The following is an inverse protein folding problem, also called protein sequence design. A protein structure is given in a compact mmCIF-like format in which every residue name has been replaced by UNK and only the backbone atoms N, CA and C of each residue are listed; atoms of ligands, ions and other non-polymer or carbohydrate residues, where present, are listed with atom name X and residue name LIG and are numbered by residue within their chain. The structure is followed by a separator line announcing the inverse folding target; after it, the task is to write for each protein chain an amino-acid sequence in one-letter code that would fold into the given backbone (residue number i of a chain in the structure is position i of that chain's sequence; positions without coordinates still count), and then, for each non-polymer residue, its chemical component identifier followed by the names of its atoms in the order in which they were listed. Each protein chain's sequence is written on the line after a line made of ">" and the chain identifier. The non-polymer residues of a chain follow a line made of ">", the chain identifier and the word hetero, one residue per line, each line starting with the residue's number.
data_IF_685933939045
#
_entry.id   IF_685933939045
#
_cell.length_a   1.000
_cell.length_b   1.000
_cell.length_c   1.000
_cell.angle_alpha   90.00
_cell.angle_beta   90.00
_cell.angle_gamma   90.00
#
_symmetry.space_group_name_H-M   'P 1'
#
loop_
_entity.id
_entity.type
_entity.pdbx_description
1 polymer ?
#
# COMPACT_ATOMS: atom_id res chain seq x y z
N UNK A 1 -13.23 -7.75 -8.17
CA UNK A 1 -12.44 -8.27 -7.78
C UNK A 1 -11.28 -8.21 -6.80
N UNK A 2 -10.84 -9.06 -5.87
CA UNK A 2 -10.34 -9.07 -4.89
C UNK A 2 -9.14 -8.93 -4.50
N UNK A 3 -8.41 -8.11 -4.43
CA UNK A 3 -6.68 -8.25 -4.21
C UNK A 3 -6.79 -9.27 -2.89
N UNK A 4 -5.60 -10.22 -3.50
CA UNK A 4 -5.05 -11.17 -2.74
C UNK A 4 -3.22 -11.30 -3.20
N UNK A 5 -2.55 -11.25 -2.13
CA UNK A 5 -1.16 -11.20 -1.76
C UNK A 5 -0.76 -12.66 -2.79
N UNK A 6 0.69 -12.82 -3.39
CA UNK A 6 1.16 -13.87 -4.03
C UNK A 6 1.24 -14.90 -2.18
N UNK A 7 0.48 -16.04 -2.49
CA UNK A 7 0.54 -16.86 -1.17
C UNK A 7 1.38 -18.11 -1.64
N UNK A 8 2.54 -18.22 -1.19
CA UNK A 8 3.74 -19.12 -1.36
C UNK A 8 3.52 -19.81 -0.02
N UNK A 9 4.05 -21.49 -0.17
CA UNK A 9 4.18 -22.17 0.92
C UNK A 9 5.11 -21.93 2.36
N UNK A 10 5.30 -21.62 2.84
CA UNK A 10 6.50 -21.46 3.62
C UNK A 10 7.75 -23.12 3.99
N UNK A 11 6.64 -23.33 4.12
CA UNK A 11 7.44 -24.88 4.39
C UNK A 11 7.92 -25.34 3.13
N UNK A 12 8.41 -24.57 2.00
CA UNK A 12 9.13 -25.62 0.58
C UNK A 12 10.02 -24.02 0.24
N UNK A 13 10.48 -23.09 1.28
CA UNK A 13 11.50 -21.97 0.76
C UNK A 13 12.41 -22.44 2.19
N UNK A 14 13.58 -22.63 1.49
CA UNK A 14 14.71 -22.54 2.00
C UNK A 14 15.30 -20.84 2.81
N UNK A 15 15.74 -20.89 3.54
CA UNK A 15 16.91 -19.15 3.85
C UNK A 15 16.35 -18.07 2.98
N UNK A 16 16.96 -18.80 2.11
CA UNK A 16 17.11 -17.85 1.09
C UNK A 16 16.10 -17.34 0.10
N UNK A 17 15.01 -18.28 0.42
CA UNK A 17 13.79 -18.16 -0.60
C UNK A 17 12.92 -17.50 0.67
N UNK A 18 12.72 -17.78 1.69
CA UNK A 18 12.33 -16.72 2.83
C UNK A 18 12.48 -14.99 2.98
N UNK A 19 13.90 -15.11 2.49
CA UNK A 19 14.42 -13.97 2.81
C UNK A 19 13.71 -13.06 1.34
N UNK A 20 13.99 -13.54 0.13
CA UNK A 20 13.50 -12.82 -0.81
C UNK A 20 11.83 -13.14 -1.07
N UNK A 21 10.98 -13.61 -0.43
CA UNK A 21 10.10 -13.70 -0.31
C UNK A 21 9.07 -12.71 0.61
N UNK A 22 9.57 -12.68 2.00
CA UNK A 22 9.70 -11.56 2.70
C UNK A 22 9.92 -9.95 1.95
N UNK A 23 10.67 -10.08 1.62
CA UNK A 23 11.02 -9.08 0.56
C UNK A 23 10.50 -8.80 -0.58
N UNK A 24 9.53 -9.55 -1.17
CA UNK A 24 8.71 -9.17 -2.63
C UNK A 24 7.47 -9.11 -1.57
N UNK A 25 6.99 -9.18 -0.52
CA UNK A 25 5.57 -8.91 0.27
C UNK A 25 5.95 -7.53 0.98
N UNK A 26 6.83 -7.00 1.23
CA UNK A 26 7.58 -5.62 1.30
C UNK A 26 7.42 -4.84 0.25
N UNK A 27 7.95 -5.04 -0.82
CA UNK A 27 8.02 -4.41 -1.85
C UNK A 27 6.23 -4.08 -2.31
N UNK A 28 5.47 -5.11 -2.31
CA UNK A 28 4.41 -4.67 -2.04
C UNK A 28 3.23 -4.26 -1.56
N UNK A 29 3.45 -4.42 0.02
CA UNK A 29 3.15 -3.40 1.27
C UNK A 29 3.41 -1.95 0.54
N UNK A 30 5.09 -1.69 0.39
CA UNK A 30 5.29 0.07 0.22
C UNK A 30 4.18 0.27 -1.15
N UNK A 31 3.42 -0.19 -2.06
CA UNK A 31 3.14 0.07 -3.29
C UNK A 31 1.30 0.24 -2.94
N UNK A 32 1.02 -0.34 -2.44
CA UNK A 32 -0.47 -0.73 -1.58
C UNK A 32 -0.27 0.18 -0.78
N UNK A 33 1.12 0.73 -0.07
CA UNK A 33 0.51 1.96 1.03
C UNK A 33 0.82 2.98 0.52
N UNK A 34 1.56 3.34 -1.00
CA UNK A 34 1.16 4.46 -2.23
C UNK A 34 0.04 4.75 -2.89
N UNK A 35 -0.58 3.89 -2.82
CA UNK A 35 -2.00 3.59 -3.55
C UNK A 35 -3.10 4.18 -2.43
N UNK A 36 -2.97 3.65 -1.49
CA UNK A 36 -4.12 4.01 -0.19
C UNK A 36 -3.46 5.86 -0.18
N UNK A 37 -2.69 6.12 -0.21
CA UNK A 37 -2.59 7.28 0.79
C UNK A 37 -2.82 8.05 -1.22
N UNK A 38 -2.85 8.01 -1.91
CA UNK A 38 -3.44 8.78 -3.40
C UNK A 38 -4.78 8.94 -3.37
N UNK A 39 -5.61 7.64 -2.54
CA UNK A 39 -6.91 7.54 -2.67
C UNK A 39 -7.55 8.38 -1.79
N UNK A 40 -6.73 8.13 -0.68
CA UNK A 40 -7.65 9.41 0.54
C UNK A 40 -7.06 10.38 0.42
N UNK A 41 -6.17 11.05 -0.52
CA UNK A 41 -5.85 12.51 -0.64
C UNK A 41 -6.92 12.84 -2.05
N UNK A 42 -7.45 12.01 -2.59
CA UNK A 42 -8.79 12.49 -3.82
C UNK A 42 -9.89 11.97 -2.88
N UNK A 43 -9.96 11.39 -2.09
CA UNK A 43 -11.20 11.60 -0.68
C UNK A 43 -11.14 12.73 -0.63
N UNK A 44 -10.57 13.16 0.11
CA UNK A 44 -10.52 14.47 0.48
C UNK A 44 -10.73 15.71 0.00
N UNK A 45 -10.08 15.44 -1.27
CA UNK A 45 -10.27 16.50 -2.32
C UNK A 45 -11.92 16.76 -2.44
N UNK A 46 -11.83 15.65 -3.08
CA UNK A 46 -13.55 15.81 -3.79
C UNK A 46 -14.73 16.06 -2.40
N UNK A 47 -14.50 15.96 -1.11
CA UNK A 47 -15.23 15.94 -0.42
C UNK A 47 -15.02 17.14 0.37
N UNK A 48 -14.04 18.08 0.31
CA UNK A 48 -13.53 19.36 0.56
C UNK A 48 -14.23 20.17 -0.55
N UNK A 49 -14.21 19.50 -1.67
CA UNK A 49 -14.69 20.43 -3.01
C UNK A 49 -16.56 20.60 -2.91
N UNK A 50 -17.27 19.68 -2.40
CA UNK A 50 -18.66 19.59 -1.96
C UNK A 50 -18.85 20.28 -0.90
N UNK A 51 -17.84 21.30 -0.11
CA UNK A 51 -18.31 21.96 0.80
C UNK A 51 -17.94 23.48 0.36
N UNK A 52 -17.38 23.37 -0.64
CA UNK A 52 -17.05 25.15 -1.09
C UNK A 52 -17.60 25.65 -2.72
N UNK A 53 -18.58 24.95 -2.93
CA UNK A 53 -19.28 24.86 -4.07
C UNK A 53 -18.60 25.25 -5.38
N UNK A 54 -17.84 24.11 -5.71
CA UNK A 54 -16.84 24.20 -6.11
C UNK A 54 -15.66 25.03 -6.44
N UNK A 55 -15.53 25.53 -5.53
CA UNK A 55 -14.00 25.97 -5.32
C UNK A 55 -12.77 25.81 -4.54
N UNK A 56 -11.75 24.72 -4.53
CA UNK A 56 -10.95 24.55 -3.41
C UNK A 56 -9.83 25.48 -3.55
N UNK A 57 -9.77 26.24 -2.22
CA UNK A 57 -8.68 27.08 -2.02
C UNK A 57 -6.79 26.61 -2.32
N UNK A 58 -5.74 27.00 -2.10
CA UNK A 58 -5.03 26.34 -1.89
C UNK A 58 -4.57 26.23 -0.97
N UNK A 59 -4.56 26.83 0.28
CA UNK A 59 -4.26 26.25 1.56
C UNK A 59 -5.91 25.45 2.08
N UNK A 60 -6.90 24.77 1.54
CA UNK A 60 -7.59 23.96 1.78
C UNK A 60 -6.60 22.59 1.02
N UNK A 61 -6.10 22.75 0.06
CA UNK A 61 -4.99 21.73 -0.89
C UNK A 61 -3.80 21.59 0.29
N UNK A 62 -3.48 22.70 1.01
CA UNK A 62 -2.40 22.30 1.71
C UNK A 62 -2.88 20.99 3.17
N UNK A 63 -4.08 21.75 3.54
CA UNK A 63 -4.65 21.00 4.84
C UNK A 63 -4.88 19.81 4.40
N UNK A 64 -5.60 19.45 3.75
CA UNK A 64 -6.26 18.17 2.96
C UNK A 64 -5.03 17.03 2.42
N UNK A 65 -3.74 17.60 2.04
CA UNK A 65 -2.48 16.66 1.60
C UNK A 65 -1.62 16.58 2.44
N UNK A 66 -1.64 17.42 3.46
CA UNK A 66 -1.12 17.89 5.07
C UNK A 66 -1.16 16.82 6.19
N UNK A 67 -2.09 16.57 6.18
CA UNK A 67 -2.55 15.59 7.49
C UNK A 67 -2.38 14.09 7.11
N UNK A 68 -2.22 14.23 5.78
CA UNK A 68 -1.80 12.39 5.52
C UNK A 68 -0.80 11.98 6.25
N UNK A 69 0.28 12.23 6.56
CA UNK A 69 1.46 12.25 7.94
C UNK A 69 1.34 12.00 9.13
N UNK A 70 0.34 11.83 9.77
CA UNK A 70 -0.13 10.98 11.43
C UNK A 70 0.47 9.81 11.60
N UNK A 71 1.58 9.42 11.14
CA UNK A 71 2.30 7.89 11.64
C UNK A 71 4.00 8.39 11.14
N UNK A 72 4.56 8.83 11.97
CA UNK A 72 5.76 8.88 12.46
C UNK A 72 7.08 9.50 11.36
N UNK A 73 7.45 10.25 11.67
CA UNK A 73 9.15 10.83 10.54
C UNK A 73 9.93 8.95 10.09
N UNK A 74 9.02 8.25 9.19
CA UNK A 74 10.04 7.61 8.39
C UNK A 74 9.93 8.09 7.32
N UNK A 75 11.27 8.61 7.39
CA UNK A 75 11.77 8.90 5.85
C UNK A 75 12.05 7.91 5.25
N UNK A 76 10.82 7.09 4.79
CA UNK A 76 10.81 5.65 4.13
C UNK A 76 11.68 6.20 2.55
N UNK A 77 12.66 5.87 2.48
CA UNK A 77 13.15 6.38 0.54
C UNK A 77 11.91 5.71 0.17
N UNK A 78 11.51 6.19 -0.55
CA UNK A 78 10.65 5.47 -1.47
C UNK A 78 11.24 4.86 -2.60
N UNK A 79 11.37 3.79 -3.09
CA UNK A 79 12.44 3.42 -3.96
C UNK A 79 11.12 2.84 -4.89
N UNK A 80 10.61 3.69 -5.69
CA UNK A 80 9.82 3.66 -6.93
C UNK A 80 10.60 3.19 -7.95
N UNK A 81 10.60 1.64 -7.79
CA UNK A 81 11.26 1.02 -9.13
C UNK A 81 9.85 0.88 -10.48
N UNK A 82 10.32 1.20 -11.34
CA UNK A 82 10.07 1.59 -12.78
C UNK A 82 10.31 -0.11 -12.97
N UNK A 83 8.93 -0.45 -13.57
CA UNK A 83 9.15 -2.16 -14.25
C UNK A 83 8.79 -3.07 -13.03
N UNK A 84 7.60 -3.63 -12.38
CA UNK A 84 7.34 -4.91 -12.84
C UNK A 84 5.96 -4.48 -13.07
N UNK A 85 5.08 -5.18 -13.71
CA UNK A 85 3.63 -5.62 -13.87
C UNK A 85 3.19 -5.43 -12.32
N UNK A 86 2.17 -3.88 -12.34
CA UNK A 86 1.81 -3.86 -11.15
C UNK A 86 0.46 -5.04 -10.85
N UNK A 87 0.78 -6.04 -9.77
CA UNK A 87 -0.41 -6.76 -9.35
C UNK A 87 -1.56 -6.21 -9.62
N UNK A 88 -2.81 -7.20 -10.43
CA UNK A 88 -4.12 -6.39 -10.95
C UNK A 88 -4.38 -5.34 -9.52
N UNK A 89 -4.25 -4.29 -9.38
CA UNK A 89 -4.64 -3.27 -8.92
C UNK A 89 -5.98 -3.10 -9.17
N UNK A 90 -6.59 -2.80 -8.17
CA UNK A 90 -8.43 -1.96 -8.41
C UNK A 90 -8.12 -1.24 -9.87
N UNK A 91 -8.60 -1.56 -10.62
CA UNK A 91 -8.83 -0.28 -11.91
C UNK A 91 -9.10 1.13 -11.11
N UNK A 92 -8.19 1.74 -10.74
CA UNK A 92 -8.27 3.02 -10.41
C UNK A 92 -7.87 4.08 -11.09
N UNK A 93 -8.45 3.86 -12.55
CA UNK A 93 -9.03 5.07 -13.95
C UNK A 93 -10.10 5.95 -12.86
N UNK A 94 -10.71 5.47 -11.77
CA UNK A 94 -11.73 6.86 -11.09
C UNK A 94 -10.24 7.55 -10.06
N UNK A 95 -9.80 7.23 -9.73
CA UNK A 95 -8.88 8.66 -9.30
C UNK A 95 -8.71 9.45 -10.15
N UNK A 96 -8.25 9.37 -11.38
CA UNK A 96 -8.27 10.57 -12.47
C UNK A 96 -9.11 10.56 -12.93
N UNK A 97 -10.81 10.56 -12.95
CA UNK A 97 -11.84 10.86 -13.10
C UNK A 97 -12.17 12.52 -12.58
N UNK A 98 -12.80 13.06 -13.11
CA UNK A 98 -12.82 14.47 -12.80
C UNK A 98 -14.57 14.90 -12.81
N UNK A 99 -15.32 14.18 -11.87
CA UNK A 99 -16.54 14.60 -12.17
C UNK A 99 -17.17 16.02 -12.38
N UNK A 100 -17.92 16.44 -13.11
CA UNK A 100 -18.24 17.59 -13.24
C UNK A 100 -19.68 18.27 -12.99
N UNK A 101 -20.68 17.04 -12.33
CA UNK A 101 -21.55 17.15 -11.60
C UNK A 101 -22.19 16.82 -10.24
N UNK A 102 -22.47 17.09 -9.34
CA UNK A 102 -22.59 16.43 -7.95
C UNK A 102 -22.98 14.53 -7.83
N UNK A 103 -23.98 14.48 -9.05
CA UNK A 103 -24.10 13.00 -9.18
C UNK A 103 -23.03 12.44 -9.43
N UNK A 104 -22.10 12.54 -10.39
CA UNK A 104 -21.06 12.37 -10.98
C UNK A 104 -20.07 12.21 -9.57
N UNK A 105 -19.53 12.81 -8.71
CA UNK A 105 -19.46 13.25 -7.77
C UNK A 105 -19.77 11.74 -6.93
N UNK A 106 -21.06 11.68 -6.63
CA UNK A 106 -21.13 10.60 -5.58
C UNK A 106 -20.59 9.03 -6.42
N UNK A 107 -20.79 9.35 -7.46
CA UNK A 107 -20.49 7.96 -8.08
C UNK A 107 -18.98 7.43 -7.91
N UNK A 108 -18.12 8.71 -8.36
CA UNK A 108 -16.80 8.84 -7.97
C UNK A 108 -16.23 8.30 -6.82
N UNK A 109 -17.25 9.03 -5.38
CA UNK A 109 -16.42 9.04 -4.26
C UNK A 109 -16.77 7.56 -3.87
N UNK A 110 -17.92 7.10 -4.52
CA UNK A 110 -18.25 5.34 -3.92
C UNK A 110 -17.72 4.51 -4.66
N UNK A 111 -16.80 4.97 -5.98
CA UNK A 111 -15.83 3.67 -6.39
C UNK A 111 -14.69 4.17 -5.41
N UNK A 112 -14.03 5.23 -5.16
CA UNK A 112 -12.96 6.03 -4.29
C UNK A 112 -12.88 4.95 -2.80
N UNK A 113 -13.95 5.19 -1.79
CA UNK A 113 -14.49 4.15 -0.95
C UNK A 113 -14.23 2.40 -0.76
N UNK A 114 -14.40 1.89 -1.80
CA UNK A 114 -14.68 0.80 -2.51
C UNK A 114 -12.96 0.11 -2.65
N UNK A 115 -12.51 1.34 -3.51
CA UNK A 115 -11.18 0.93 -3.84
C UNK A 115 -10.10 1.14 -2.23
N UNK A 116 -10.39 2.10 -1.79
CA UNK A 116 -9.97 1.91 -0.12
C UNK A 116 -10.32 1.02 0.58
N UNK A 117 -11.20 0.41 0.65
CA UNK A 117 -11.55 -0.47 1.30
C UNK A 117 -10.72 -1.77 1.26
N UNK A 118 -10.68 -2.04 -0.51
CA UNK A 118 -10.03 -3.30 -1.22
C UNK A 118 -8.31 -3.44 -0.44
N UNK A 119 -7.93 -1.71 -0.80
CA UNK A 119 -6.40 -1.70 -0.38
C UNK A 119 -6.10 -1.85 1.29
N UNK A 120 -7.34 -1.42 1.91
CA UNK A 120 -6.77 -1.36 3.56
C UNK A 120 -6.72 -3.51 3.82
N UNK A 121 -7.69 -4.34 2.97
CA UNK A 121 -8.01 -5.52 3.10
C UNK A 121 -6.68 -6.15 2.23
N UNK A 122 -6.29 -5.40 1.31
CA UNK A 122 -5.33 -6.56 0.73
C UNK A 122 -3.96 -6.41 1.71
N UNK A 123 -3.58 -5.04 2.26
CA UNK A 123 -2.46 -4.32 2.97
C UNK A 123 -2.31 -5.23 4.42
N UNK A 124 -3.86 -5.37 4.84
CA UNK A 124 -3.75 -6.65 6.06
C UNK A 124 -3.35 -7.97 5.54
N UNK A 125 -3.27 -7.91 4.49
CA UNK A 125 -3.10 -9.88 4.12
C UNK A 125 -1.74 -9.84 3.85
N UNK A 126 -1.15 -8.60 3.21
CA UNK A 126 0.55 -8.73 3.44
C UNK A 126 0.95 -8.22 4.30
N UNK A 127 0.69 -7.06 5.24
CA UNK A 127 1.63 -7.54 6.47
C UNK A 127 1.26 -9.19 7.66
N UNK A 128 0.15 -9.63 7.31
CA UNK A 128 0.18 -11.41 7.76
C UNK A 128 1.00 -12.07 6.96
N UNK A 129 1.31 -12.09 5.86
CA UNK A 129 2.24 -12.70 5.09
C UNK A 129 3.45 -12.47 5.40
N UNK A 130 3.73 -11.08 5.59
CA UNK A 130 5.12 -10.72 6.29
C UNK A 130 5.73 -11.21 7.59
N UNK A 131 4.42 -11.32 8.46
CA UNK A 131 4.82 -11.53 10.19
C UNK A 131 5.00 -13.25 9.41
N UNK A 132 4.06 -13.75 9.16
CA UNK A 132 4.62 -15.60 8.58
C UNK A 132 5.90 -15.61 8.32
N UNK A 133 6.40 -14.84 7.59
CA UNK A 133 7.73 -14.95 6.44
C UNK A 133 8.86 -14.99 7.84
N UNK A 134 8.63 -13.89 8.59
CA UNK A 134 9.67 -13.60 9.49
C UNK A 134 9.16 -14.36 10.46
N UNK A 135 8.31 -14.83 11.11
CA UNK A 135 8.52 -16.18 12.41
C UNK A 135 9.27 -17.31 11.90
N UNK A 136 8.94 -17.73 10.90
CA UNK A 136 9.78 -19.46 9.52
C UNK A 136 11.10 -18.54 9.94
N UNK A 137 11.55 -17.37 9.80
CA UNK A 137 12.97 -16.80 9.26
C UNK A 137 13.42 -16.87 10.70
N UNK A 138 12.61 -16.40 12.19
CA UNK A 138 13.04 -16.58 13.56
C UNK A 138 13.31 -17.74 13.69
N UNK A 139 12.58 -18.92 13.34
CA UNK A 139 12.77 -20.42 13.60
C UNK A 139 14.18 -20.58 13.14
N UNK A 140 14.42 -20.50 12.27
CA UNK A 140 15.54 -20.92 11.20
C UNK A 140 16.89 -20.07 12.13
N UNK A 141 17.06 -19.15 12.49
CA UNK A 141 17.93 -18.37 12.93
C UNK A 141 18.10 -18.91 14.89
N UNK A 142 17.33 -19.41 15.29
CA UNK A 142 17.23 -19.67 16.63
C UNK A 142 17.68 -21.54 16.37
N UNK A 143 17.56 -22.12 15.22
CA UNK A 143 18.16 -23.43 15.08
C UNK A 143 20.04 -23.58 14.82
N UNK A 144 19.80 -22.21 14.02
CA UNK A 144 21.04 -21.68 13.57
C UNK A 144 21.66 -20.73 13.69
N UNK A 145 21.76 -19.90 14.91
CA UNK A 145 22.11 -18.26 14.76
C UNK A 145 23.59 -17.73 13.75
N UNK A 146 24.39 -18.82 13.15
CA UNK A 146 25.25 -18.46 12.26
C UNK A 146 24.70 -18.10 10.79
N UNK A 147 23.80 -18.16 10.82
CA UNK A 147 22.89 -18.17 9.55
C UNK A 147 22.79 -16.90 9.30
N UNK A 148 22.66 -15.87 10.21
CA UNK A 148 22.63 -14.46 10.32
C UNK A 148 23.88 -13.98 9.93
N UNK A 149 25.39 -14.18 9.78
CA UNK A 149 26.32 -14.07 9.42
C UNK A 149 26.27 -13.61 7.66
N UNK A 150 25.21 -14.62 7.17
CA UNK A 150 25.18 -14.69 5.50
C UNK A 150 25.13 -13.64 5.32
N UNK A 151 24.06 -12.31 5.38
CA UNK A 151 23.78 -11.00 5.52
C UNK A 151 24.34 -9.78 5.24
N UNK A 152 25.41 -10.03 6.23
CA UNK A 152 26.71 -9.31 6.46
C UNK A 152 27.18 -9.00 5.00
N UNK A 153 27.47 -7.70 4.58
CA UNK A 153 28.54 -7.32 3.51
C UNK A 153 29.85 -8.17 3.78
N UNK A 154 30.93 -8.68 3.47
CA UNK A 154 32.05 -9.38 3.39
C UNK A 154 33.34 -8.18 3.29
#
# INVERSE_FOLDING_TARGET
>A
MTLTPPETPLETLDLPGLRAYRQQLRDEEDRASYWRRLVHARLDLLEAGRSTEGSISVDDLVRVLGDTGSGASRTALLRVRAEDELPDLPDLVQVWQVPTTPEETDVVLAALRQAEAQLTGYRTALFAGIDAATAALVQHYRADPLLALDVLPG
#
